data_IF_498218999735
#
_entry.id   IF_498218999735
#
_cell.length_a   1.000
_cell.length_b   1.000
_cell.length_c   1.000
_cell.angle_alpha   90.00
_cell.angle_beta   90.00
_cell.angle_gamma   90.00
#
_symmetry.space_group_name_H-M   'P 1'
#
loop_
_entity.id
_entity.type
_entity.pdbx_description
1 polymer ?
#
# COMPACT_ATOMS: atom_id res chain seq x y z
N UNK A 1 -0.61 -1.41 25.37
CA UNK A 1 0.64 -1.66 25.47
C UNK A 1 1.03 -0.79 23.92
N UNK A 2 1.75 -0.17 23.65
CA UNK A 2 1.58 0.77 22.55
C UNK A 2 3.25 0.03 21.72
N UNK A 3 2.89 -0.74 20.99
CA UNK A 3 3.76 -1.49 19.99
C UNK A 3 4.86 -0.29 19.69
N UNK A 4 6.62 -0.19 20.17
CA UNK A 4 7.52 0.68 19.35
C UNK A 4 7.62 0.98 17.85
N UNK A 5 7.36 2.13 17.39
CA UNK A 5 7.10 2.61 15.85
C UNK A 5 8.08 1.94 15.07
N UNK A 6 9.20 1.67 15.44
CA UNK A 6 10.11 1.01 14.40
C UNK A 6 9.62 -0.42 14.31
N UNK A 7 9.10 -1.23 15.25
CA UNK A 7 8.83 -2.54 15.42
C UNK A 7 7.74 -2.90 14.66
N UNK A 8 6.88 -1.74 14.35
CA UNK A 8 5.97 -1.80 13.46
C UNK A 8 6.50 -1.70 11.96
N UNK A 9 6.81 -1.03 11.47
CA UNK A 9 7.59 -0.56 10.41
C UNK A 9 8.11 -2.03 9.90
N UNK A 10 9.23 -2.54 10.45
CA UNK A 10 9.85 -3.89 10.79
C UNK A 10 8.56 -4.60 9.85
N UNK A 11 7.63 -5.13 10.95
CA UNK A 11 6.48 -6.32 10.96
C UNK A 11 5.67 -5.96 9.53
N UNK A 12 5.78 -4.55 9.19
CA UNK A 12 4.84 -4.80 7.88
C UNK A 12 5.64 -5.17 6.65
N UNK A 13 7.33 -4.43 6.94
CA UNK A 13 7.93 -4.90 5.69
C UNK A 13 8.34 -6.72 5.57
N UNK A 14 8.67 -7.11 6.62
CA UNK A 14 8.71 -8.30 7.08
C UNK A 14 7.68 -9.33 6.50
N UNK A 15 6.34 -8.60 6.04
CA UNK A 15 4.86 -9.46 5.38
C UNK A 15 4.76 -9.88 6.84
N UNK A 16 4.61 -9.97 7.71
CA UNK A 16 3.50 -10.44 8.99
C UNK A 16 2.15 -9.83 8.90
N UNK A 17 0.93 -10.47 9.62
CA UNK A 17 0.14 -10.24 9.59
C UNK A 17 -0.69 -8.77 10.01
N UNK A 18 -1.19 -8.29 8.89
CA UNK A 18 -1.44 -6.70 8.86
C UNK A 18 -3.26 -6.69 9.53
N UNK A 19 -3.73 -7.68 10.36
CA UNK A 19 -5.32 -7.99 11.07
C UNK A 19 -4.55 -7.04 12.66
N UNK A 20 -3.76 -7.24 13.14
CA UNK A 20 -3.35 -6.47 14.05
C UNK A 20 -3.30 -5.35 14.72
N UNK A 21 -2.73 -4.76 13.62
CA UNK A 21 -2.10 -3.69 12.92
C UNK A 21 -3.34 -1.95 13.01
N UNK A 22 -3.16 -1.24 13.64
CA UNK A 22 -4.02 -0.20 13.70
C UNK A 22 -2.92 0.71 12.44
N UNK A 23 -4.18 1.60 11.45
CA UNK A 23 -3.66 2.21 10.41
C UNK A 23 -2.77 3.71 10.87
N UNK A 24 -3.47 4.05 12.05
CA UNK A 24 -3.11 5.79 12.55
C UNK A 24 -1.35 4.64 13.05
N UNK A 25 -1.45 3.70 13.40
CA UNK A 25 -0.08 3.86 13.98
C UNK A 25 1.22 3.11 13.06
N UNK A 26 0.68 2.93 12.01
CA UNK A 26 1.37 2.69 10.53
C UNK A 26 1.54 3.69 9.89
N UNK A 27 0.82 5.20 9.93
CA UNK A 27 1.12 6.54 9.55
C UNK A 27 1.83 7.36 10.19
N UNK A 28 1.82 7.03 11.27
CA UNK A 28 2.76 7.66 12.55
C UNK A 28 3.90 6.72 12.33
N UNK A 29 4.17 5.43 12.07
CA UNK A 29 5.32 4.96 11.98
C UNK A 29 6.21 4.69 11.00
N UNK A 30 5.66 5.37 9.60
CA UNK A 30 6.19 5.81 8.25
C UNK A 30 6.13 7.05 7.81
N UNK A 31 5.57 8.19 8.86
CA UNK A 31 5.29 9.63 8.71
C UNK A 31 6.57 10.06 8.08
N UNK A 32 7.79 10.26 8.00
CA UNK A 32 8.90 10.45 8.10
C UNK A 32 9.66 9.58 7.08
N UNK A 33 9.08 8.77 6.28
CA UNK A 33 9.35 7.69 5.07
C UNK A 33 9.36 7.67 4.28
N UNK A 34 10.07 7.85 3.16
CA UNK A 34 9.78 7.99 1.41
C UNK A 34 8.79 7.04 0.94
N UNK A 35 9.22 5.82 1.84
CA UNK A 35 7.77 4.80 0.66
C UNK A 35 6.38 5.15 1.61
N UNK A 36 6.14 6.45 2.40
CA UNK A 36 4.61 6.68 2.26
C UNK A 36 4.30 8.13 1.43
N UNK A 37 3.28 7.64 0.73
CA UNK A 37 2.41 8.49 -0.40
C UNK A 37 1.24 8.81 -0.02
N UNK A 38 1.08 9.92 -0.07
CA UNK A 38 -0.35 10.81 0.39
C UNK A 38 -1.20 10.70 -1.10
N UNK A 39 -2.78 10.22 -0.95
CA UNK A 39 -3.16 9.87 -2.24
C UNK A 39 -4.81 9.81 -1.76
N UNK A 40 -5.78 10.58 -2.20
CA UNK A 40 -7.17 10.96 -1.67
C UNK A 40 -8.04 9.39 -1.70
N UNK A 41 -8.94 9.38 -1.29
CA UNK A 41 -9.54 8.02 -0.98
C UNK A 41 -10.76 8.23 -2.96
N UNK A 42 -10.97 9.52 -2.90
CA UNK A 42 -11.78 9.20 -4.24
C UNK A 42 -10.58 9.17 -5.62
N UNK A 43 -9.64 9.93 -5.73
CA UNK A 43 -8.52 9.50 -6.51
C UNK A 43 -8.24 7.77 -6.67
N UNK A 44 -7.87 7.56 -5.23
CA UNK A 44 -7.73 5.90 -5.47
C UNK A 44 -8.74 5.02 -5.93
N UNK A 45 -9.84 5.05 -5.47
CA UNK A 45 -10.92 4.40 -5.82
C UNK A 45 -11.55 4.82 -7.50
N UNK A 46 -10.99 5.87 -8.04
CA UNK A 46 -11.09 6.07 -9.71
C UNK A 46 -9.90 5.54 -10.27
N UNK A 47 -8.97 4.97 -9.67
CA UNK A 47 -8.23 4.42 -10.33
C UNK A 47 -7.85 2.74 -10.27
N UNK A 48 -7.57 2.23 -11.46
CA UNK A 48 -6.97 0.76 -11.12
C UNK A 48 -5.48 0.57 -10.30
N UNK A 49 -5.43 -0.65 -9.98
CA UNK A 49 -3.84 -0.75 -9.10
C UNK A 49 -2.92 -0.36 -10.37
N UNK A 50 -3.07 -0.64 -11.37
CA UNK A 50 -1.41 -0.16 -11.77
C UNK A 50 -1.52 1.12 -11.90
N UNK A 51 -2.50 1.78 -11.94
CA UNK A 51 -2.38 3.29 -12.10
C UNK A 51 -1.83 3.66 -10.16
N UNK A 52 -2.79 2.89 -9.43
CA UNK A 52 -1.89 3.47 -8.28
C UNK A 52 -0.86 2.98 -7.75
N UNK A 53 -0.69 2.06 -8.17
CA UNK A 53 1.12 1.47 -8.36
C UNK A 53 2.03 1.99 -9.18
N UNK A 54 1.57 3.26 -9.98
CA UNK A 54 2.37 4.17 -10.52
C UNK A 54 2.82 5.33 -10.02
N UNK A 55 1.21 6.10 -9.59
CA UNK A 55 1.35 7.05 -9.16
C UNK A 55 2.47 6.66 -7.56
N UNK A 56 1.58 5.84 -7.08
CA UNK A 56 2.91 5.61 -5.36
C UNK A 56 4.21 5.15 -5.26
N UNK A 57 4.90 5.90 -6.87
CA UNK A 57 6.06 5.67 -7.41
C UNK A 57 6.84 4.32 -6.83
N UNK A 58 5.52 3.14 -7.18
CA UNK A 58 6.05 1.48 -6.61
C UNK A 58 6.62 1.32 -7.91
N UNK A 59 6.00 1.44 -9.25
CA UNK A 59 7.03 1.80 -10.69
C UNK A 59 7.18 2.70 -11.49
N UNK A 60 8.25 2.71 -12.20
CA UNK A 60 8.31 4.00 -13.28
C UNK A 60 7.76 4.36 -14.10
N UNK A 61 7.10 3.20 -14.87
CA UNK A 61 5.81 3.41 -15.70
C UNK A 61 4.36 2.54 -15.75
N UNK A 62 3.16 3.42 -16.35
CA UNK A 62 2.22 2.18 -16.09
C UNK A 62 2.38 1.18 -17.36
N UNK A 63 3.01 0.87 -17.97
CA UNK A 63 3.49 -0.59 -19.02
C UNK A 63 3.94 -1.34 -17.85
N UNK A 64 4.92 -0.92 -17.01
CA UNK A 64 5.70 -1.40 -16.08
C UNK A 64 4.72 -1.98 -14.45
N UNK A 65 3.92 -1.21 -14.21
CA UNK A 65 2.75 -1.81 -13.43
C UNK A 65 1.67 -2.68 -14.11
N UNK A 66 1.28 -2.19 -15.49
CA UNK A 66 0.63 -3.30 -15.73
C UNK A 66 1.49 -4.96 -15.77
N UNK A 67 2.50 -4.81 -16.06
CA UNK A 67 3.13 -6.13 -15.61
C UNK A 67 3.18 -6.59 -14.61
N UNK A 68 3.31 -5.70 -14.04
CA UNK A 68 3.72 -6.23 -12.14
C UNK A 68 2.55 -7.10 -11.78
N UNK A 69 1.38 -6.34 -12.28
CA UNK A 69 0.05 -7.14 -11.35
C UNK A 69 -0.19 -8.30 -12.48
N UNK A 70 0.28 -8.47 -13.45
CA UNK A 70 -0.47 -9.57 -14.34
C UNK A 70 0.59 -10.62 -14.14
N UNK A 71 1.73 -9.91 -13.79
CA UNK A 71 2.75 -11.57 -13.60
C UNK A 71 2.57 -11.66 -11.81
N UNK A 72 1.78 -11.25 -11.29
CA UNK A 72 1.47 -11.81 -10.14
C UNK A 72 2.21 -11.12 -8.90
N UNK A 73 3.23 -9.75 -9.58
CA UNK A 73 4.34 -9.50 -8.56
C UNK A 73 3.88 -7.92 -7.60
N UNK A 74 2.52 -8.24 -7.96
CA UNK A 74 1.63 -6.68 -6.96
C UNK A 74 1.00 -7.02 -5.70
N UNK A 75 1.17 -7.20 -5.06
CA UNK A 75 0.04 -7.03 -3.58
C UNK A 75 -0.29 -5.68 -2.41
N UNK A 76 -1.75 -5.87 -2.13
CA UNK A 76 -2.44 -4.90 -1.43
C UNK A 76 -2.23 -6.07 -0.46
N UNK A 77 -1.70 -5.13 1.07
CA UNK A 77 -2.07 -5.60 2.16
C UNK A 77 -1.57 -7.42 2.31
N UNK A 78 -0.20 -7.55 1.69
CA UNK A 78 0.29 -8.97 1.78
C UNK A 78 -0.77 -9.84 0.89
N UNK A 79 -1.44 -9.63 0.06
CA UNK A 79 -2.62 -10.00 -0.54
C UNK A 79 -1.97 -9.85 -2.27
N UNK A 80 -2.05 -10.78 -2.76
CA UNK A 80 -1.28 -11.07 -4.22
C UNK A 80 -2.71 -10.55 -5.18
N UNK A 81 -2.98 -9.58 -5.73
CA UNK A 81 -3.61 -8.80 -6.77
C UNK A 81 -2.91 -8.77 -7.95
N UNK A 82 -3.81 -9.70 -9.19
CA UNK A 82 -3.19 -10.07 -10.36
C UNK A 82 -3.98 -9.50 -11.50
N UNK A 83 -5.16 -9.08 -11.05
CA UNK A 83 -5.91 -8.15 -11.69
C UNK A 83 -5.94 -6.58 -11.84
N UNK A 84 -5.67 -6.26 -13.28
CA UNK A 84 -5.22 -5.13 -13.70
C UNK A 84 -6.04 -4.28 -13.26
N UNK A 85 -7.03 -4.18 -14.02
CA UNK A 85 -8.59 -3.59 -13.55
C UNK A 85 -8.91 -3.97 -12.13
N UNK A 86 -8.38 -4.18 -11.60
CA UNK A 86 -9.11 -3.83 -9.70
C UNK A 86 -9.27 -2.98 -9.24
N UNK A 87 -9.95 -2.18 -8.16
CA UNK A 87 -9.75 -1.04 -7.78
C UNK A 87 -9.89 -1.11 -6.38
N UNK A 88 -8.65 -0.12 -5.30
CA UNK A 88 -8.89 -0.91 -4.61
C UNK A 88 -10.45 -0.57 -3.56
N UNK A 89 -10.74 -0.99 -2.75
CA UNK A 89 -11.99 -1.42 -2.23
C UNK A 89 -11.95 -0.58 -0.84
N UNK A 90 -13.04 -0.25 0.04
CA UNK A 90 -12.97 -0.25 0.89
C UNK A 90 -12.11 -0.69 2.28
N UNK A 91 -12.33 -1.78 1.61
CA UNK A 91 -11.86 -3.25 2.58
C UNK A 91 -10.19 -3.47 2.87
N UNK A 92 -9.77 -2.42 2.06
CA UNK A 92 -8.36 -3.25 1.43
C UNK A 92 -7.39 -1.58 2.58
N UNK A 93 -8.39 -0.87 3.00
CA UNK A 93 -7.65 0.13 3.62
C UNK A 93 -7.63 0.10 5.17
N UNK A 94 -6.73 -0.39 5.98
CA UNK A 94 -6.77 -1.03 7.43
C UNK A 94 -7.22 0.47 7.94
N UNK A 95 -7.85 0.30 9.11
CA UNK A 95 -9.09 1.32 9.23
C UNK A 95 -9.39 2.62 8.78
N UNK A 96 -9.55 1.88 7.27
CA UNK A 96 -9.90 2.93 6.44
C UNK A 96 -8.87 4.50 5.87
N UNK A 97 -7.90 4.17 6.43
CA UNK A 97 -6.84 5.48 6.55
C UNK A 97 -5.43 5.04 5.96
N UNK A 98 -5.49 3.45 5.86
CA UNK A 98 -3.92 3.11 5.04
C UNK A 98 -3.99 2.26 4.13
N UNK A 99 -3.31 1.56 2.87
CA UNK A 99 -2.96 0.97 2.45
C UNK A 99 -1.73 0.36 2.14
N UNK A 100 -1.44 -0.75 2.24
CA UNK A 100 0.09 -1.39 2.71
C UNK A 100 0.30 -2.07 0.69
N UNK A 101 0.65 -1.36 -0.37
CA UNK A 101 1.74 -1.89 -1.51
C UNK A 101 2.95 -2.63 -2.10
N UNK A 102 3.06 -3.79 -2.26
CA UNK A 102 4.28 -4.28 -2.35
C UNK A 102 4.23 -4.89 -3.67
N UNK A 103 5.53 -4.33 -4.25
CA UNK A 103 5.94 -5.09 -5.23
C UNK A 103 7.82 -6.26 -4.99
N UNK A 104 7.18 -7.12 -5.51
CA UNK A 104 7.83 -8.31 -5.38
C UNK A 104 8.12 -8.68 -4.21
N UNK A 105 9.29 -8.82 -3.67
CA UNK A 105 9.83 -9.10 -2.36
C UNK A 105 10.09 -8.27 -1.68
N UNK A 106 10.48 -6.82 -1.48
CA UNK A 106 11.42 -5.63 -0.63
C UNK A 106 10.46 -4.20 -0.82
N UNK A 107 10.08 -4.77 -2.40
CA UNK A 107 9.93 -2.64 -2.94
C UNK A 107 8.23 -2.55 -2.31
N UNK A 108 8.24 -1.84 -1.34
CA UNK A 108 7.10 -1.27 -0.01
C UNK A 108 6.43 0.11 0.23
N UNK A 109 5.13 0.79 -0.64
CA UNK A 109 4.73 1.73 -0.43
C UNK A 109 3.55 1.78 0.39
N UNK A 110 3.25 2.23 1.26
CA UNK A 110 2.56 2.93 2.04
C UNK A 110 1.41 4.20 1.62
N UNK A 111 0.47 3.66 1.13
CA UNK A 111 -0.67 5.07 0.89
C UNK A 111 -1.78 5.23 1.68
N UNK A 112 -1.28 6.49 2.19
CA UNK A 112 -2.19 7.26 3.25
C UNK A 112 -3.33 7.68 2.65
N UNK A 113 -4.53 7.76 3.25
CA UNK A 113 -6.09 8.43 2.38
C UNK A 113 -5.38 9.79 2.87
N UNK A 114 -5.07 11.01 2.26
CA UNK A 114 -5.28 12.01 2.60
C UNK A 114 -6.33 12.55 3.00
N UNK A 115 -6.76 13.38 4.26
CA UNK A 115 -8.29 13.94 4.10
C UNK A 115 -8.16 14.98 3.37
N UNK A 116 -9.05 14.75 2.97
CA UNK A 116 -9.65 16.57 1.92
C UNK A 116 -10.16 17.30 2.05
#
# INVERSE_FOLDING_TARGET
>A
DAVPKALLATHVLFGSSLDTVKGQELIEAFEHDSRMVSLTKPQVAEMSVDRVAFESGLCSSKSEAKKLVKSGGFYINNVKVTDTTYKIADKDWIDGAVCVLRSGKSNYKLVRAASN
#
